data_IF_737373038355
#
_entry.id   IF_737373038355
#
_cell.length_a   1.000
_cell.length_b   1.000
_cell.length_c   1.000
_cell.angle_alpha   90.00
_cell.angle_beta   90.00
_cell.angle_gamma   90.00
#
_symmetry.space_group_name_H-M   'P 1'
#
loop_
_entity.id
_entity.type
_entity.pdbx_description
1 polymer ?
#
# COMPACT_ATOMS: atom_id res chain seq x y z
N UNK A 1 -3.15 0.07 -13.03
CA UNK A 1 -3.22 0.45 -11.38
C UNK A 1 -1.58 -0.05 -11.23
N UNK A 2 -1.47 1.17 -10.51
CA UNK A 2 0.13 1.34 -10.07
C UNK A 2 0.58 0.72 -8.98
N UNK A 3 -0.40 -0.04 -7.98
CA UNK A 3 0.08 -1.35 -7.00
C UNK A 3 0.62 -2.63 -7.82
N UNK A 4 0.31 -2.36 -8.79
CA UNK A 4 0.53 -3.99 -9.83
C UNK A 4 1.69 -3.82 -10.62
N UNK A 5 1.86 -2.62 -10.93
CA UNK A 5 3.45 -1.84 -11.69
C UNK A 5 4.44 -2.03 -10.33
N UNK A 6 4.22 -1.70 -9.27
CA UNK A 6 4.92 -1.19 -7.99
C UNK A 6 5.18 -2.92 -7.42
N UNK A 7 4.26 -4.00 -7.06
CA UNK A 7 4.56 -5.14 -7.01
C UNK A 7 5.09 -5.68 -8.10
N UNK A 8 5.04 -5.44 -9.34
CA UNK A 8 6.26 -5.90 -10.84
C UNK A 8 7.78 -6.09 -10.32
N UNK A 9 7.82 -4.10 -9.97
CA UNK A 9 9.29 -3.85 -9.97
C UNK A 9 9.99 -4.33 -8.84
N UNK A 10 9.30 -5.09 -7.47
CA UNK A 10 9.69 -5.39 -6.29
C UNK A 10 10.14 -7.05 -6.84
N UNK A 11 9.67 -7.48 -7.87
CA UNK A 11 10.11 -9.11 -7.93
C UNK A 11 9.06 -9.76 -7.89
N UNK A 12 7.65 -9.59 -7.84
CA UNK A 12 6.50 -10.13 -7.47
C UNK A 12 5.45 -9.95 -8.91
N UNK A 13 6.12 -11.25 -9.86
CA UNK A 13 5.25 -11.44 -10.99
C UNK A 13 4.42 -13.18 -11.39
N UNK A 14 4.13 -13.06 -12.39
CA UNK A 14 3.95 -14.44 -12.86
C UNK A 14 2.00 -14.87 -12.45
N UNK A 15 2.06 -15.76 -11.70
CA UNK A 15 0.55 -16.55 -11.16
C UNK A 15 0.24 -15.29 -9.89
N UNK A 16 1.02 -15.15 -9.14
CA UNK A 16 0.95 -14.68 -7.96
C UNK A 16 0.05 -13.07 -8.37
N UNK A 17 1.14 -12.36 -9.50
CA UNK A 17 0.37 -10.93 -9.62
C UNK A 17 -0.65 -10.98 -9.92
N UNK A 18 -0.65 -12.17 -11.30
CA UNK A 18 -2.27 -12.54 -12.10
C UNK A 18 -3.41 -12.49 -10.83
N UNK A 19 -3.00 -13.49 -9.80
CA UNK A 19 -4.05 -14.06 -8.73
C UNK A 19 -4.60 -12.24 -8.08
N UNK A 20 -3.53 -11.41 -7.71
CA UNK A 20 -3.92 -10.34 -7.25
C UNK A 20 -4.45 -9.26 -8.43
N UNK A 21 -3.96 -9.06 -9.59
CA UNK A 21 -4.84 -8.48 -10.69
C UNK A 21 -6.33 -9.07 -10.98
N UNK A 22 -6.29 -10.18 -10.80
CA UNK A 22 -8.13 -10.63 -10.72
C UNK A 22 -8.38 -10.26 -9.28
N UNK A 23 -7.96 -9.96 -8.14
CA UNK A 23 -8.82 -10.08 -6.58
C UNK A 23 -9.02 -8.23 -7.08
N UNK A 24 -8.77 -7.04 -7.81
CA UNK A 24 -9.05 -6.05 -8.09
C UNK A 24 -9.49 -5.75 -9.13
N UNK A 25 -10.36 -6.50 -10.05
CA UNK A 25 -10.81 -6.24 -11.40
C UNK A 25 -12.32 -6.26 -11.25
N UNK A 26 -12.69 -5.10 -11.51
CA UNK A 26 -13.59 -4.57 -11.58
C UNK A 26 -14.81 -4.37 -10.16
N UNK A 27 -13.40 -4.11 -9.26
CA UNK A 27 -14.46 -4.65 -7.87
C UNK A 27 -15.93 -3.45 -7.44
N UNK A 28 -17.07 -4.37 -6.59
CA UNK A 28 -17.73 -3.18 -6.35
C UNK A 28 -17.82 -3.20 -4.51
N UNK A 29 -18.31 -1.82 -3.99
CA UNK A 29 -18.48 -1.79 -2.84
C UNK A 29 -20.17 -1.07 -2.19
N UNK A 30 -20.56 -1.87 -1.29
CA UNK A 30 -21.53 -1.14 -0.81
C UNK A 30 -21.54 -1.17 0.46
N UNK A 31 -22.05 0.19 1.17
CA UNK A 31 -22.49 0.68 2.40
C UNK A 31 -23.74 0.33 3.02
N UNK A 32 -23.31 -0.54 4.73
CA UNK A 32 -24.14 -0.85 5.19
C UNK A 32 -24.68 0.23 6.36
N UNK A 33 -25.75 0.50 6.95
CA UNK A 33 -25.98 1.49 7.99
C UNK A 33 -27.05 1.07 8.49
N UNK A 34 -27.08 -0.17 10.05
CA UNK A 34 -28.20 -0.66 10.23
C UNK A 34 -28.67 -1.63 9.32
N UNK A 35 -29.57 -1.69 8.65
CA UNK A 35 -30.23 -3.04 8.46
C UNK A 35 -30.09 -2.38 7.16
N UNK A 36 -29.94 -1.14 6.82
CA UNK A 36 -30.30 -0.30 5.22
C UNK A 36 -29.42 -1.20 4.69
N UNK A 37 -28.65 -1.68 3.39
CA UNK A 37 -27.29 -1.59 2.25
C UNK A 37 -28.01 -0.67 1.17
N UNK A 38 -26.74 0.00 0.70
CA UNK A 38 -26.73 0.82 -0.44
C UNK A 38 -26.65 -0.62 -1.70
N UNK A 39 -26.98 0.47 -2.66
CA UNK A 39 -26.78 -0.25 -3.84
C UNK A 39 -25.47 -0.34 -3.99
N UNK A 40 -24.81 -1.14 -5.07
CA UNK A 40 -23.27 -1.63 -5.03
C UNK A 40 -22.94 -0.66 -6.35
N UNK A 41 -21.81 0.32 -5.86
CA UNK A 41 -20.80 1.21 -6.91
C UNK A 41 -19.49 0.53 -7.23
N UNK A 42 -18.74 1.29 -8.37
CA UNK A 42 -17.48 0.73 -8.60
C UNK A 42 -16.55 0.96 -7.69
N UNK A 43 -15.34 0.20 -6.74
CA UNK A 43 -14.61 0.87 -6.03
C UNK A 43 -12.88 0.91 -7.14
N UNK A 44 -13.09 2.27 -7.38
CA UNK A 44 -12.30 3.07 -8.56
C UNK A 44 -10.74 2.82 -8.12
N UNK A 45 -10.31 2.87 -6.88
CA UNK A 45 -9.15 3.41 -6.31
C UNK A 45 -8.87 2.89 -4.84
N UNK A 46 -7.52 2.28 -4.31
CA UNK A 46 -6.98 1.93 -3.40
C UNK A 46 -6.93 0.20 -3.23
N UNK A 47 -6.92 -0.37 -1.75
CA UNK A 47 -6.62 -1.11 -1.36
C UNK A 47 -8.14 -1.39 -0.68
N UNK A 48 -8.56 -2.44 -0.42
CA UNK A 48 -9.96 -3.12 0.10
C UNK A 48 -9.51 -2.51 1.68
N UNK A 49 -10.33 -1.68 1.95
CA UNK A 49 -10.27 -1.86 3.28
C UNK A 49 -10.86 -2.92 3.97
N UNK A 50 -10.60 -3.78 5.44
CA UNK A 50 -11.03 -5.19 5.83
C UNK A 50 -10.56 -5.95 4.90
N UNK A 51 -9.61 -6.03 3.73
CA UNK A 51 -9.39 -7.54 2.92
C UNK A 51 -8.13 -7.69 3.65
N UNK A 52 -7.58 -9.36 4.12
CA UNK A 52 -7.07 -9.48 4.66
C UNK A 52 -5.54 -9.36 4.44
N UNK A 53 -5.55 -9.21 2.67
CA UNK A 53 -4.12 -8.88 1.86
C UNK A 53 -3.80 -6.96 1.64
N UNK A 54 -5.04 -6.61 2.31
CA UNK A 54 -4.74 -4.94 1.68
C UNK A 54 -3.32 -4.43 2.47
N UNK A 55 -3.52 -4.86 3.73
CA UNK A 55 -2.30 -4.03 4.83
C UNK A 55 -0.69 -4.41 4.13
N UNK A 56 -0.27 -5.46 3.80
CA UNK A 56 1.16 -5.99 2.85
C UNK A 56 1.04 -5.14 1.52
N UNK A 57 -0.03 -5.02 1.04
CA UNK A 57 0.00 -4.48 -0.32
C UNK A 57 0.35 -2.83 -0.18
N UNK A 58 -0.66 -2.53 0.55
CA UNK A 58 -0.28 -1.00 1.17
C UNK A 58 1.21 -0.55 1.52
N UNK A 59 1.35 -1.88 2.24
CA UNK A 59 3.28 -1.88 2.55
C UNK A 59 3.84 -1.47 1.60
N UNK A 60 3.70 -2.64 0.52
CA UNK A 60 4.61 -2.49 -0.81
C UNK A 60 4.20 -1.38 -1.62
N UNK A 61 3.40 -0.30 -1.47
CA UNK A 61 3.07 0.59 -2.23
C UNK A 61 3.91 1.65 -1.35
N UNK A 62 4.08 1.53 -0.14
CA UNK A 62 4.86 3.15 0.10
C UNK A 62 6.10 3.05 0.25
N UNK A 63 6.95 1.41 0.42
CA UNK A 63 8.45 0.94 1.13
C UNK A 63 9.49 2.04 0.23
N UNK A 64 9.34 2.49 -0.73
CA UNK A 64 10.06 3.45 -1.41
C UNK A 64 9.41 4.99 -0.95
N UNK A 65 8.76 5.32 -0.22
CA UNK A 65 8.19 6.86 0.11
C UNK A 65 9.16 7.58 0.41
N UNK A 66 10.36 7.42 0.98
CA UNK A 66 11.62 8.10 1.66
C UNK A 66 13.10 7.90 0.71
N UNK A 67 12.48 6.95 -0.79
CA UNK A 67 13.99 6.99 -1.70
C UNK A 67 14.60 8.27 -1.93
N UNK A 68 15.71 8.00 -1.60
CA UNK A 68 16.52 9.57 -2.30
C UNK A 68 16.54 10.76 -0.91
N UNK A 69 15.84 10.40 -0.43
CA UNK A 69 15.60 11.45 1.36
C UNK A 69 17.35 11.07 2.40
N UNK A 70 18.05 12.31 2.11
CA UNK A 70 19.32 12.10 2.72
C UNK A 70 19.13 11.39 4.00
N UNK A 71 18.54 11.92 5.01
CA UNK A 71 17.93 11.34 6.48
C UNK A 71 19.20 12.18 7.33
N UNK A 72 18.95 11.52 8.43
CA UNK A 72 19.61 11.90 9.89
C UNK A 72 20.94 10.78 10.22
N UNK A 73 21.74 11.18 10.41
CA UNK A 73 22.44 10.43 11.25
C UNK A 73 22.24 9.91 12.66
N UNK A 74 21.76 8.85 12.91
CA UNK A 74 21.40 7.88 14.28
C UNK A 74 22.79 7.51 15.16
N UNK A 75 22.80 7.75 16.43
CA UNK A 75 24.00 7.03 16.96
C UNK A 75 23.96 5.72 16.98
N UNK A 76 25.14 4.77 16.69
CA UNK A 76 25.00 3.03 16.52
C UNK A 76 24.21 2.55 15.20
N UNK A 77 24.13 3.87 14.61
CA UNK A 77 23.21 3.01 13.10
C UNK A 77 24.59 3.10 11.83
N UNK A 78 24.75 2.88 11.23
CA UNK A 78 26.06 2.93 9.88
C UNK A 78 25.28 3.64 8.48
N UNK A 79 23.75 3.36 8.37
CA UNK A 79 23.05 4.22 7.53
C UNK A 79 22.58 5.60 8.51
N UNK A 80 22.48 6.67 7.43
CA UNK A 80 21.21 7.63 7.69
C UNK A 80 19.87 7.09 7.38
N UNK A 81 19.00 7.47 8.67
CA UNK A 81 17.63 6.81 8.61
C UNK A 81 17.19 8.60 8.19
N UNK A 82 15.97 7.99 6.99
CA UNK A 82 15.46 9.21 6.12
C UNK A 82 13.97 9.67 6.93
N UNK A 83 13.60 8.75 8.02
CA UNK A 83 12.51 8.22 8.45
C UNK A 83 11.68 7.49 8.41
N UNK A 84 10.31 7.60 9.65
CA UNK A 84 9.75 6.33 9.85
C UNK A 84 8.58 5.80 9.35
N UNK A 85 8.22 4.62 9.01
CA UNK A 85 7.24 4.43 8.13
C UNK A 85 6.08 3.42 9.01
N UNK A 86 4.65 3.63 9.42
CA UNK A 86 4.22 2.67 9.84
C UNK A 86 2.30 2.70 9.57
N UNK A 87 1.96 1.77 9.20
CA UNK A 87 0.64 1.89 8.56
C UNK A 87 1.11 3.03 7.55
N UNK A 88 -0.32 4.10 7.60
CA UNK A 88 -0.32 5.42 6.55
C UNK A 88 0.44 6.82 7.65
N UNK A 89 0.76 6.56 8.79
CA UNK A 89 1.75 7.59 9.88
C UNK A 89 3.01 7.48 9.34
N UNK A 90 3.74 8.82 8.88
CA UNK A 90 5.21 8.66 8.21
C UNK A 90 5.92 9.94 8.95
N UNK A 91 6.72 10.15 9.30
CA UNK A 91 7.72 10.77 9.91
C UNK A 91 9.04 10.94 9.15
N UNK A 92 8.95 12.12 8.74
CA UNK A 92 10.57 12.23 7.62
C UNK A 92 11.15 12.83 8.88
N UNK A 93 12.57 12.65 8.50
CA UNK A 93 14.06 13.16 9.49
C UNK A 93 14.88 14.36 8.55
N UNK A 94 15.18 15.34 8.68
CA UNK A 94 16.35 16.55 8.32
C UNK A 94 17.01 17.01 9.71
N UNK A 95 18.46 16.84 8.91
CA UNK A 95 18.91 17.81 9.73
C UNK A 95 19.78 19.32 8.55
#
# INVERSE_FOLDING_TARGET
MALLHKLRSVGIGGKLLNMIKGMYDAPKIAVRVGNKVSNPTEYLCGVRQGFPASPILFDFYINDLFKGVRGVRVPGLTSRIPGLLFADDSVLLAE
#
